data_IF_134212778623
#
_entry.id   IF_134212778623
#
_cell.length_a   1.000
_cell.length_b   1.000
_cell.length_c   1.000
_cell.angle_alpha   90.00
_cell.angle_beta   90.00
_cell.angle_gamma   90.00
#
_symmetry.space_group_name_H-M   'P 1'
#
loop_
_entity.id
_entity.type
_entity.pdbx_description
1 polymer ?
#
# COMPACT_ATOMS: atom_id res chain seq x y z
N UNK A 1 -16.96 27.13 1.51
CA UNK A 1 -17.27 26.96 -0.43
C UNK A 1 -15.46 26.91 -0.92
N UNK A 2 -14.43 27.36 -0.75
CA UNK A 2 -13.39 27.00 -0.77
C UNK A 2 -12.24 25.42 -0.44
N UNK A 3 -12.80 25.07 0.75
CA UNK A 3 -12.65 24.17 1.63
C UNK A 3 -13.28 22.75 0.51
N UNK A 4 -14.99 23.03 0.15
CA UNK A 4 -15.25 22.25 -0.10
C UNK A 4 -15.08 21.97 -1.78
N UNK A 5 -14.78 23.09 -2.55
CA UNK A 5 -14.69 23.19 -3.81
C UNK A 5 -13.47 22.51 -4.22
N UNK A 6 -12.16 22.65 -3.40
CA UNK A 6 -10.85 22.09 -3.48
C UNK A 6 -11.28 20.20 -3.24
N UNK A 7 -11.68 19.58 -1.90
CA UNK A 7 -12.41 18.44 -2.05
C UNK A 7 -12.85 18.05 -3.12
N UNK A 8 -13.18 18.46 -3.98
CA UNK A 8 -14.26 18.45 -5.22
C UNK A 8 -13.30 18.12 -6.50
N UNK A 9 -12.52 19.02 -6.67
CA UNK A 9 -11.52 19.04 -7.88
C UNK A 9 -10.04 17.38 -7.40
N UNK A 10 -10.20 17.07 -6.07
CA UNK A 10 -9.03 16.57 -5.64
C UNK A 10 -9.72 15.05 -6.04
N UNK A 11 -10.93 14.83 -5.43
CA UNK A 11 -12.24 13.53 -5.88
C UNK A 11 -11.80 13.33 -7.33
N UNK A 12 -12.22 14.14 -7.95
CA UNK A 12 -12.47 13.89 -9.88
C UNK A 12 -10.78 13.42 -10.13
N UNK A 13 -9.71 13.69 -10.02
CA UNK A 13 -8.56 13.35 -10.21
C UNK A 13 -8.42 11.67 -9.96
N UNK A 14 -8.65 11.56 -8.40
CA UNK A 14 -8.88 10.55 -7.87
C UNK A 14 -9.29 9.74 -8.65
N UNK A 15 -11.05 9.81 -9.04
CA UNK A 15 -11.72 9.02 -9.58
C UNK A 15 -11.30 8.66 -10.88
N UNK A 16 -10.80 9.49 -11.72
CA UNK A 16 -10.32 9.57 -12.83
C UNK A 16 -9.04 7.95 -12.61
N UNK A 17 -8.20 8.44 -12.24
CA UNK A 17 -7.56 7.74 -12.14
C UNK A 17 -7.88 5.90 -11.86
N UNK A 18 -8.79 6.07 -10.70
CA UNK A 18 -9.61 4.81 -10.48
C UNK A 18 -9.93 3.94 -11.33
N UNK A 19 -10.70 5.09 -11.92
CA UNK A 19 -11.58 4.08 -13.25
C UNK A 19 -10.30 3.76 -14.74
N UNK A 20 -9.50 4.56 -14.47
CA UNK A 20 -8.46 4.42 -15.73
C UNK A 20 -7.46 3.19 -15.62
N UNK A 21 -7.51 2.76 -14.25
CA UNK A 21 -6.86 1.77 -14.09
C UNK A 21 -7.30 0.43 -14.04
N UNK A 22 -8.97 0.52 -13.54
CA UNK A 22 -9.80 -0.65 -13.94
C UNK A 22 -9.44 -1.67 -12.69
N UNK A 23 -8.92 -1.00 -11.23
CA UNK A 23 -8.94 -1.48 -10.21
C UNK A 23 -10.37 -1.87 -9.62
N UNK A 24 -11.38 -0.76 -9.59
CA UNK A 24 -12.94 -1.06 -8.89
C UNK A 24 -13.52 -1.47 -10.07
N UNK A 25 -13.59 -1.97 -11.18
CA UNK A 25 -14.59 -2.67 -11.94
C UNK A 25 -14.16 -3.86 -12.21
N UNK A 26 -12.47 -4.15 -12.42
CA UNK A 26 -11.97 -5.38 -13.34
C UNK A 26 -11.88 -6.24 -12.14
N UNK A 27 -11.84 -5.68 -10.86
CA UNK A 27 -11.34 -6.62 -9.57
C UNK A 27 -12.49 -6.68 -8.48
N UNK A 28 -13.73 -7.37 -8.70
CA UNK A 28 -14.79 -7.00 -8.42
C UNK A 28 -14.71 -8.05 -6.66
N UNK A 29 -13.58 -8.95 -6.80
CA UNK A 29 -13.37 -9.27 -5.57
C UNK A 29 -12.94 -8.40 -4.10
N UNK A 30 -12.29 -6.95 -4.69
CA UNK A 30 -11.61 -6.00 -3.64
C UNK A 30 -12.82 -5.25 -3.62
N UNK A 31 -12.36 -4.96 -2.15
CA UNK A 31 -12.88 -3.47 -1.71
C UNK A 31 -12.90 -2.32 -2.03
N UNK A 32 -14.12 -1.82 -2.84
CA UNK A 32 -14.06 -0.58 -3.14
C UNK A 32 -13.62 0.45 -2.21
N UNK A 33 -12.98 0.75 -1.57
CA UNK A 33 -12.66 1.49 -0.50
C UNK A 33 -12.18 2.95 -0.77
N UNK A 34 -12.40 3.69 -2.31
CA UNK A 34 -11.83 4.57 -2.51
C UNK A 34 -12.08 5.77 -1.58
N UNK A 35 -13.40 6.08 -1.23
CA UNK A 35 -13.83 7.15 -0.59
C UNK A 35 -13.24 7.00 1.66
N UNK A 36 -13.27 5.67 1.62
CA UNK A 36 -12.54 5.46 3.03
C UNK A 36 -10.99 6.29 2.78
N UNK A 37 -10.20 5.52 1.78
CA UNK A 37 -8.93 5.74 1.33
C UNK A 37 -8.55 7.44 1.38
N UNK A 38 -9.57 7.75 0.78
CA UNK A 38 -9.25 9.23 1.17
C UNK A 38 -9.69 10.11 2.03
N UNK A 39 -10.81 9.33 2.96
CA UNK A 39 -10.98 9.78 4.73
C UNK A 39 -9.77 9.71 5.19
N UNK A 40 -9.14 8.51 4.61
CA UNK A 40 -7.64 8.48 6.39
C UNK A 40 -6.54 9.26 5.59
N UNK A 41 -6.45 9.60 4.24
CA UNK A 41 -5.38 10.54 3.91
C UNK A 41 -5.76 11.64 4.22
N UNK A 42 -7.11 12.17 4.82
CA UNK A 42 -7.03 13.67 5.09
C UNK A 42 -6.96 13.59 6.48
N UNK A 43 -7.52 13.07 7.23
CA UNK A 43 -7.19 12.61 8.08
C UNK A 43 -5.79 13.10 8.81
N UNK A 44 -4.79 12.10 8.53
CA UNK A 44 -3.27 12.02 8.19
C UNK A 44 -2.93 13.25 7.67
N UNK A 45 -3.27 14.30 6.34
CA UNK A 45 -3.15 15.00 5.94
C UNK A 45 -4.13 16.36 5.86
N UNK A 46 -4.32 16.74 6.99
CA UNK A 46 -5.36 17.75 7.03
C UNK A 46 -4.75 19.12 6.56
N UNK A 47 -3.70 19.61 6.48
CA UNK A 47 -2.97 21.09 6.23
C UNK A 47 -3.42 21.39 4.77
N UNK A 48 -4.48 22.03 4.35
CA UNK A 48 -4.34 22.53 2.58
C UNK A 48 -3.44 22.63 1.91
N UNK A 49 -2.38 23.00 2.61
CA UNK A 49 -0.60 22.64 1.27
C UNK A 49 -0.36 21.33 1.15
N UNK A 50 -1.05 19.99 1.52
CA UNK A 50 -0.41 19.18 1.23
C UNK A 50 -1.56 18.57 0.57
N UNK A 51 -1.79 19.22 -0.34
CA UNK A 51 -3.13 18.65 -1.28
C UNK A 51 -2.66 17.61 -2.29
N UNK A 52 -1.64 17.91 -2.77
CA UNK A 52 -0.84 16.44 -3.96
C UNK A 52 -0.17 15.60 -3.02
N UNK A 53 0.07 15.94 -2.16
CA UNK A 53 0.27 14.71 -0.72
C UNK A 53 -0.79 13.67 -0.32
N UNK A 54 -2.16 14.73 -0.70
CA UNK A 54 -3.18 13.76 -0.10
C UNK A 54 -3.64 13.07 -1.73
N UNK A 55 -3.41 13.53 -2.78
CA UNK A 55 -3.60 13.25 -3.82
C UNK A 55 -2.85 11.56 -4.14
N UNK A 56 -1.84 11.71 -3.75
CA UNK A 56 -0.58 10.48 -3.64
C UNK A 56 -1.26 9.58 -3.03
N UNK A 57 -1.00 9.74 -1.51
CA UNK A 57 -1.44 8.51 -0.48
C UNK A 57 -2.85 8.28 -0.78
N UNK A 58 -3.97 8.63 -0.78
CA UNK A 58 -4.70 8.10 -1.32
C UNK A 58 -5.41 7.04 -2.40
N UNK A 59 -3.74 7.53 -3.79
CA UNK A 59 -3.74 5.84 -4.38
C UNK A 59 -2.56 5.02 -4.02
N UNK A 60 -1.78 5.37 -2.53
CA UNK A 60 -0.94 4.51 -1.97
C UNK A 60 -2.20 3.50 -1.08
N UNK A 61 -2.43 4.50 -0.45
CA UNK A 61 -3.90 3.64 -0.45
C UNK A 61 -4.69 2.40 -0.85
N UNK A 62 -5.38 2.68 -1.64
CA UNK A 62 -5.81 2.50 -2.50
C UNK A 62 -5.11 1.05 -2.87
N UNK A 63 -3.75 1.08 -4.02
CA UNK A 63 -3.38 0.25 -4.14
C UNK A 63 -3.42 -1.04 -2.99
N UNK A 64 -2.83 -0.14 -2.20
CA UNK A 64 -2.86 -1.46 -0.42
C UNK A 64 -3.87 -1.95 -0.11
N UNK A 65 -4.92 -1.39 -0.12
CA UNK A 65 -6.01 -2.11 -0.35
C UNK A 65 -6.59 -3.38 -1.09
N UNK A 66 -6.41 -3.25 -2.41
CA UNK A 66 -6.57 -3.85 -3.33
C UNK A 66 -5.53 -5.42 -3.54
N UNK A 67 -4.03 -4.70 -3.42
CA UNK A 67 -2.82 -5.51 -2.89
C UNK A 67 -3.09 -6.69 -1.75
N UNK A 68 -3.89 -5.81 -0.51
CA UNK A 68 -4.20 -6.90 0.90
C UNK A 68 -5.55 -7.63 0.39
N UNK A 69 -6.57 -7.21 -0.22
CA UNK A 69 -7.61 -8.46 -1.44
C UNK A 69 -7.15 -9.34 -1.99
N UNK A 70 -5.93 -9.09 -2.73
CA UNK A 70 -5.12 -10.19 -3.41
C UNK A 70 -4.64 -11.27 -2.32
N UNK A 71 -3.76 -11.12 -1.25
CA UNK A 71 -3.45 -12.03 -0.66
C UNK A 71 -4.59 -12.25 0.44
N UNK A 72 -5.35 -11.75 0.50
CA UNK A 72 -5.84 -12.15 2.26
C UNK A 72 -7.10 -12.89 1.69
N UNK A 73 -8.33 -12.83 0.71
CA UNK A 73 -9.07 -12.93 -0.17
C UNK A 73 -9.54 -13.92 -0.95
N UNK A 74 -8.74 -13.52 -2.33
CA UNK A 74 -8.70 -14.17 -3.65
C UNK A 74 -7.54 -15.38 -4.45
N UNK A 75 -6.58 -14.82 -4.01
CA UNK A 75 -5.18 -15.66 -4.84
C UNK A 75 -5.16 -16.99 -3.88
N UNK A 76 -4.49 -17.89 -4.56
CA UNK A 76 -3.89 -19.27 -4.08
C UNK A 76 -2.58 -18.58 -3.40
N UNK A 77 -1.88 -19.68 -2.78
CA UNK A 77 -1.14 -19.89 -2.21
C UNK A 77 0.08 -19.45 -3.51
N UNK A 78 0.21 -20.14 -4.18
CA UNK A 78 1.40 -20.55 -5.65
C UNK A 78 0.70 -19.01 -6.73
N UNK A 79 -0.03 -18.87 -6.57
CA UNK A 79 -0.37 -17.29 -7.35
C UNK A 79 0.36 -16.47 -6.70
N UNK A 80 0.16 -16.45 -5.45
CA UNK A 80 0.88 -15.58 -4.20
C UNK A 80 1.91 -15.32 -4.61
N UNK A 81 2.59 -16.56 -3.86
CA UNK A 81 4.33 -16.47 -4.59
C UNK A 81 4.63 -16.16 -6.02
N UNK A 82 3.86 -16.33 -6.74
CA UNK A 82 4.06 -15.70 -8.20
C UNK A 82 3.98 -14.18 -8.65
N UNK A 83 3.18 -13.70 -7.96
CA UNK A 83 2.86 -12.35 -7.54
C UNK A 83 3.88 -11.61 -6.54
N UNK A 84 4.36 -12.02 -5.83
CA UNK A 84 5.32 -11.44 -4.95
C UNK A 84 6.56 -11.36 -5.49
N UNK A 85 7.00 -12.44 -6.35
CA UNK A 85 8.01 -12.69 -7.03
C UNK A 85 8.23 -12.00 -7.78
N UNK A 86 7.42 -12.08 -8.98
CA UNK A 86 6.91 -10.45 -9.82
C UNK A 86 7.25 -9.37 -9.59
N UNK A 87 6.42 -8.86 -8.40
CA UNK A 87 6.90 -7.77 -7.46
C UNK A 87 8.89 -7.50 -6.91
N UNK A 88 8.96 -8.37 -6.48
CA UNK A 88 10.36 -8.06 -6.13
C UNK A 88 11.36 -8.34 -7.01
N UNK A 89 10.97 -9.26 -8.44
CA UNK A 89 11.82 -8.88 -9.86
C UNK A 89 11.82 -7.58 -10.46
N UNK A 90 10.18 -6.40 -10.10
CA UNK A 90 9.99 -5.81 -10.35
C UNK A 90 10.09 -5.31 -12.34
N UNK A 91 9.84 -6.56 -12.96
CA UNK A 91 10.04 -6.82 -14.17
C UNK A 91 8.18 -6.98 -14.96
N UNK A 92 8.03 -6.03 -15.86
CA UNK A 92 6.59 -6.42 -16.64
C UNK A 92 7.04 -7.79 -17.51
N UNK A 93 8.17 -8.15 -17.98
CA UNK A 93 7.93 -9.10 -18.42
C UNK A 93 8.07 -10.73 -17.65
N UNK A 94 8.23 -10.82 -16.51
CA UNK A 94 7.51 -11.65 -15.58
C UNK A 94 6.17 -11.45 -15.68
N UNK A 95 5.28 -10.86 -15.82
CA UNK A 95 3.93 -10.84 -15.98
C UNK A 95 3.11 -12.29 -16.47
N UNK A 96 3.72 -12.35 -17.40
CA UNK A 96 2.84 -13.64 -18.25
C UNK A 96 2.21 -14.99 -17.92
N UNK A 97 3.55 -14.91 -16.62
CA UNK A 97 3.14 -16.26 -15.73
C UNK A 97 1.94 -16.42 -14.76
N UNK A 98 1.34 -14.62 -14.54
CA UNK A 98 0.18 -13.84 -13.78
C UNK A 98 -0.84 -14.45 -14.14
N UNK A 99 -2.21 -14.59 -13.27
CA UNK A 99 -3.26 -14.36 -13.88
C UNK A 99 -3.26 -13.23 -14.17
N UNK A 100 -4.54 -13.00 -15.42
CA UNK A 100 -5.05 -11.37 -15.93
C UNK A 100 -5.53 -10.55 -14.16
N UNK A 101 -6.06 -10.99 -13.47
CA UNK A 101 -6.37 -9.63 -12.32
C UNK A 101 -4.72 -9.87 -11.70
N UNK A 102 -4.14 -10.10 -11.24
CA UNK A 102 -2.93 -9.79 -10.92
C UNK A 102 -2.10 -9.22 -11.76
N UNK A 103 -2.01 -9.29 -13.04
CA UNK A 103 -1.43 -8.59 -14.14
C UNK A 103 -2.12 -6.70 -14.02
N UNK A 104 -3.37 -7.11 -13.95
CA UNK A 104 -4.01 -5.37 -13.87
C UNK A 104 -3.45 -5.00 -12.29
N UNK A 105 -3.32 -5.54 -11.46
CA UNK A 105 -2.79 -4.94 -9.87
C UNK A 105 -1.50 -4.81 -9.66
N UNK A 106 -0.87 -5.49 -10.56
CA UNK A 106 0.68 -5.13 -10.53
C UNK A 106 1.29 -4.04 -11.70
N UNK A 107 0.11 -3.91 -12.89
CA UNK A 107 0.62 -2.83 -13.85
C UNK A 107 0.12 -1.41 -13.35
N UNK A 108 -1.01 -1.35 -11.80
CA UNK A 108 -1.44 -0.46 -11.66
C UNK A 108 -0.86 0.34 -11.06
N UNK A 109 -0.03 -0.64 -10.01
CA UNK A 109 1.41 -0.36 -8.85
C UNK A 109 2.53 0.22 -10.09
N UNK A 110 3.03 -0.73 -10.69
CA UNK A 110 3.91 0.09 -11.33
C UNK A 110 4.05 0.81 -12.40
N UNK A 111 2.76 1.14 -12.76
CA UNK A 111 2.65 2.20 -13.71
C UNK A 111 2.49 3.64 -12.74
N UNK A 112 1.79 3.26 -11.49
CA UNK A 112 1.95 4.63 -10.14
C UNK A 112 3.33 4.51 -9.72
N UNK A 113 3.94 3.48 -9.37
CA UNK A 113 5.54 4.21 -8.69
C UNK A 113 6.17 4.70 -9.98
N UNK A 114 6.36 4.28 -10.88
CA UNK A 114 7.18 4.85 -12.52
C UNK A 114 6.88 6.11 -12.52
N UNK A 115 5.30 6.75 -12.32
CA UNK A 115 5.01 8.19 -12.62
C UNK A 115 5.37 9.06 -11.35
N UNK A 116 5.41 8.37 -9.97
CA UNK A 116 5.83 8.75 -8.90
C UNK A 116 7.57 9.31 -8.91
N UNK A 117 8.05 8.18 -9.33
CA UNK A 117 9.78 8.11 -9.51
C UNK A 117 9.87 9.04 -10.46
N UNK A 118 9.32 8.96 -11.64
CA UNK A 118 9.69 10.36 -12.78
C UNK A 118 9.49 11.66 -12.10
N UNK A 119 8.39 11.89 -11.61
CA UNK A 119 7.74 13.06 -11.03
C UNK A 119 9.06 14.18 -10.16
N UNK A 120 9.21 13.13 -9.24
CA UNK A 120 10.19 12.98 -7.99
C UNK A 120 12.04 13.42 -8.95
N UNK A 121 12.20 12.81 -9.35
CA UNK A 121 13.05 12.94 -10.42
C UNK A 121 13.53 14.07 -11.33
N UNK A 122 12.35 14.54 -12.02
CA UNK A 122 12.41 15.80 -12.55
C UNK A 122 12.63 16.99 -11.60
N UNK A 123 11.88 17.19 -10.25
CA UNK A 123 11.97 18.04 -9.62
C UNK A 123 13.24 18.11 -8.56
N UNK A 124 13.62 16.81 -8.67
CA UNK A 124 14.92 16.82 -7.39
C UNK A 124 16.20 16.76 -8.34
N UNK A 125 16.24 15.73 -9.52
CA UNK A 125 17.12 15.01 -9.99
C UNK A 125 17.52 13.42 -9.58
N UNK A 126 16.92 13.04 -8.72
CA UNK A 126 17.24 11.70 -8.06
C UNK A 126 16.05 10.57 -8.23
N UNK A 127 16.95 9.47 -8.88
CA UNK A 127 15.76 8.07 -8.97
C UNK A 127 15.52 7.39 -7.80
N UNK A 128 14.34 7.25 -7.42
CA UNK A 128 13.99 6.73 -6.43
C UNK A 128 12.95 5.83 -6.38
N UNK A 129 12.79 5.41 -7.45
CA UNK A 129 12.31 3.52 -8.22
C UNK A 129 12.95 2.72 -7.34
N UNK A 130 14.25 3.02 -6.80
CA UNK A 130 14.93 1.60 -5.93
C UNK A 130 13.94 1.38 -4.43
N UNK A 131 14.03 2.54 -3.76
CA UNK A 131 13.47 2.96 -2.58
C UNK A 131 11.65 2.34 -2.68
N UNK A 132 11.06 2.91 -3.71
CA UNK A 132 9.72 2.41 -4.04
C UNK A 132 8.94 1.20 -4.08
N UNK A 133 10.15 0.20 -4.66
CA UNK A 133 10.11 -0.90 -4.82
C UNK A 133 10.47 -1.50 -3.59
N UNK A 134 11.45 -1.27 -3.16
CA UNK A 134 11.85 -2.17 -1.80
C UNK A 134 10.73 -2.27 -0.61
N UNK A 135 9.99 -1.07 -0.66
CA UNK A 135 9.38 -1.04 0.29
C UNK A 135 7.56 -1.69 -0.01
N UNK A 136 7.30 -1.86 -0.72
CA UNK A 136 6.15 -2.38 -1.75
C UNK A 136 6.74 -3.97 -1.66
N UNK A 137 7.73 -5.03 -2.23
CA UNK A 137 8.34 -5.45 -2.04
C UNK A 137 8.23 -6.22 -0.86
N UNK A 138 8.90 -4.87 0.36
CA UNK A 138 8.42 -5.85 1.50
C UNK A 138 7.16 -6.02 2.26
N UNK A 139 6.08 -5.14 2.02
CA UNK A 139 4.91 -5.10 2.20
C UNK A 139 4.26 -6.80 1.74
N UNK A 140 4.71 -7.02 0.72
CA UNK A 140 3.97 -7.94 -0.41
C UNK A 140 4.68 -9.41 0.11
N UNK A 141 6.11 -9.51 0.80
CA UNK A 141 6.54 -10.34 1.31
C UNK A 141 6.20 -10.70 2.55
N UNK A 142 5.72 -9.75 3.49
CA UNK A 142 5.09 -9.92 5.02
C UNK A 142 3.50 -10.17 4.66
N UNK A 143 2.72 -9.86 3.54
CA UNK A 143 1.44 -10.33 3.32
C UNK A 143 1.60 -11.83 3.01
N UNK A 144 2.37 -12.51 1.79
CA UNK A 144 2.78 -14.00 1.68
C UNK A 144 3.33 -14.43 2.88
N UNK A 145 4.09 -13.86 4.19
CA UNK A 145 4.07 -14.41 5.19
C UNK A 145 2.52 -14.88 5.92
N UNK A 146 1.83 -14.18 6.03
CA UNK A 146 0.64 -14.27 6.33
C UNK A 146 -0.50 -15.20 5.89
N UNK A 147 -0.27 -14.77 4.61
CA UNK A 147 -1.09 -16.13 3.98
C UNK A 147 -0.52 -17.30 4.08
N UNK A 148 0.75 -17.55 4.17
CA UNK A 148 1.55 -19.09 4.70
C UNK A 148 1.01 -19.53 5.50
N UNK A 149 1.14 -18.81 6.74
CA UNK A 149 0.60 -18.72 7.58
C UNK A 149 -0.96 -19.38 8.01
N UNK A 150 -1.54 -18.74 7.24
CA UNK A 150 -3.22 -19.12 7.07
C UNK A 150 -3.38 -20.56 6.37
N UNK A 151 -3.09 -20.76 5.47
CA UNK A 151 -2.92 -21.45 4.32
C UNK A 151 -2.70 -22.79 5.24
N UNK A 152 -1.03 -22.65 6.03
CA UNK A 152 -0.53 -23.71 6.63
C UNK A 152 -1.30 -24.44 7.97
N UNK A 153 -2.50 -23.54 7.89
CA UNK A 153 -2.64 -23.90 9.80
C UNK A 153 -1.82 -23.40 10.44
N UNK A 154 -0.86 -22.38 10.38
CA UNK A 154 0.60 -21.80 11.64
C UNK A 154 -0.41 -20.54 12.20
N UNK A 155 -0.12 -21.41 13.64
CA UNK A 155 -0.12 -19.80 14.96
C UNK A 155 1.28 -19.50 15.20
N UNK A 156 1.45 -18.41 14.33
CA UNK A 156 2.81 -17.95 14.95
C UNK A 156 2.54 -17.65 16.66
N UNK A 157 3.78 -17.13 17.32
CA UNK A 157 3.81 -16.48 18.74
C UNK A 157 3.30 -15.08 18.46
N UNK A 158 3.21 -14.46 19.46
CA UNK A 158 3.00 -12.96 19.26
C UNK A 158 4.09 -12.49 19.22
N UNK A 159 4.93 -12.29 19.38
CA UNK A 159 6.16 -11.32 19.09
C UNK A 159 6.66 -12.07 17.38
N UNK A 160 6.38 -12.69 17.15
CA UNK A 160 6.78 -13.13 15.77
C UNK A 160 5.63 -12.99 14.79
N UNK A 161 4.00 -12.66 15.41
CA UNK A 161 3.04 -11.96 14.73
C UNK A 161 3.44 -10.44 14.30
N UNK A 162 4.19 -10.24 15.53
CA UNK A 162 4.50 -8.50 15.25
C UNK A 162 5.10 -8.50 14.92
N UNK A 163 6.71 -8.83 14.47
CA UNK A 163 7.34 -8.83 13.51
C UNK A 163 7.53 -8.63 12.50
N UNK A 164 6.32 -9.54 11.74
CA UNK A 164 5.40 -9.08 10.18
C UNK A 164 4.58 -8.02 10.46
N UNK A 165 3.92 -7.87 11.69
CA UNK A 165 2.46 -7.47 11.41
C UNK A 165 2.44 -6.16 11.29
N UNK A 166 3.64 -5.43 11.64
CA UNK A 166 3.88 -3.87 11.77
C UNK A 166 4.36 -3.22 10.12
N UNK A 167 4.79 -4.58 9.03
CA UNK A 167 5.16 -4.39 8.06
C UNK A 167 3.79 -4.66 7.34
N UNK A 168 3.07 -5.98 7.28
CA UNK A 168 1.22 -6.14 7.10
C UNK A 168 0.73 -5.16 6.96
N UNK A 169 0.97 -4.06 8.44
CA UNK A 169 -0.17 -2.86 8.14
C UNK A 169 0.11 -1.51 7.13
N UNK A 170 1.17 -2.02 6.38
CA UNK A 170 1.10 -1.28 5.59
C UNK A 170 2.07 0.12 5.48
N UNK A 171 2.08 0.45 6.96
CA UNK A 171 1.94 1.67 6.93
C UNK A 171 3.60 2.61 7.22
N UNK A 172 4.76 1.65 6.73
CA UNK A 172 5.75 2.16 6.42
C UNK A 172 5.67 2.27 4.91
N UNK A 173 5.24 1.94 4.14
CA UNK A 173 4.35 2.45 2.34
C UNK A 173 4.31 3.69 2.56
N UNK A 174 2.96 4.02 3.28
CA UNK A 174 2.76 5.06 3.39
C UNK A 174 3.38 6.53 3.82
N UNK A 175 4.21 6.22 4.99
CA UNK A 175 5.20 7.10 5.59
C UNK A 175 6.15 7.64 4.46
N UNK A 176 6.57 6.32 3.52
CA UNK A 176 7.57 6.37 2.47
C UNK A 176 7.47 7.32 1.45
N UNK A 177 5.90 7.29 1.01
CA UNK A 177 5.45 7.92 0.10
C UNK A 177 5.30 9.41 0.33
N UNK A 178 4.68 9.71 1.78
CA UNK A 178 4.34 11.03 2.56
C UNK A 178 5.37 11.51 2.65
N UNK A 179 6.81 11.47 2.58
CA UNK A 179 7.92 11.89 2.81
C UNK A 179 8.48 12.57 1.97
N UNK A 180 8.36 11.71 0.45
CA UNK A 180 8.77 12.79 -0.85
C UNK A 180 7.77 13.79 -1.11
N UNK A 181 6.83 14.07 -0.51
CA UNK A 181 5.57 15.22 -0.48
C UNK A 181 5.38 15.94 -0.03
N UNK A 182 6.22 15.89 1.06
CA UNK A 182 5.80 17.04 2.32
C UNK A 182 6.99 18.38 1.29
N UNK A 183 6.29 19.22 1.09
CA UNK A 183 6.92 20.75 0.93
C UNK A 183 8.18 21.43 1.72
N UNK A 184 9.30 21.21 0.93
CA UNK A 184 10.84 21.64 1.10
C UNK A 184 11.27 20.73 1.94
N UNK A 185 11.18 19.32 1.93
CA UNK A 185 11.51 18.33 3.58
C UNK A 185 12.75 17.48 2.43
N UNK A 186 12.80 17.28 1.28
CA UNK A 186 13.07 16.03 0.80
C UNK A 186 15.07 16.48 0.71
N UNK A 187 15.77 15.48 1.93
CA UNK A 187 17.13 15.67 1.58
C UNK A 187 17.24 14.10 1.46
N UNK A 188 18.57 14.13 0.63
CA UNK A 188 19.19 12.56 0.52
C UNK A 188 19.81 11.80 1.68
N UNK A 189 20.33 12.33 2.49
CA UNK A 189 21.01 12.02 4.18
C UNK A 189 19.82 11.33 4.57
N UNK A 190 18.36 12.13 4.19
CA UNK A 190 16.96 11.34 5.08
C UNK A 190 16.74 9.47 4.16
N UNK A 191 17.33 9.68 3.39
CA UNK A 191 16.85 8.06 2.77
C UNK A 191 17.51 7.07 3.40
N UNK A 192 18.47 7.51 4.05
CA UNK A 192 19.30 6.20 4.81
C UNK A 192 18.06 5.79 5.76
N UNK A 193 17.74 7.20 6.69
CA UNK A 193 17.10 6.95 7.85
C UNK A 193 15.63 5.97 7.56
N UNK A 194 14.90 6.55 6.49
CA UNK A 194 13.98 5.48 5.69
C UNK A 194 14.29 4.27 5.29
N UNK A 195 15.27 3.80 5.24
CA UNK A 195 15.92 2.30 4.46
C UNK A 195 15.96 1.78 5.92
N UNK A 196 16.65 2.21 6.73
CA UNK A 196 16.71 1.28 8.08
C UNK A 196 15.58 1.39 9.16
N UNK A 197 14.59 1.00 8.63
CA UNK A 197 13.55 1.12 9.34
C UNK A 197 13.44 2.11 10.31
N UNK A 198 13.66 3.05 10.50
CA UNK A 198 13.20 4.19 11.62
C UNK A 198 12.62 4.00 13.02
N UNK A 199 12.72 3.91 14.27
CA UNK A 199 11.84 3.90 15.14
C UNK A 199 11.03 4.61 15.26
N UNK A 200 10.70 5.25 14.52
CA UNK A 200 9.63 6.33 14.24
C UNK A 200 8.65 5.35 13.37
N UNK A 201 9.18 5.24 12.05
CA UNK A 201 8.88 4.17 11.29
C UNK A 201 7.80 3.19 12.01
N UNK A 202 8.55 2.19 12.59
CA UNK A 202 8.22 0.81 13.09
C UNK A 202 7.42 1.11 14.24
N UNK A 203 7.48 2.16 15.21
CA UNK A 203 6.38 2.29 16.54
C UNK A 203 5.15 3.08 15.39
N UNK A 204 4.95 3.85 14.81
CA UNK A 204 3.88 4.45 14.46
C UNK A 204 3.51 2.95 13.35
N UNK A 205 3.93 2.02 12.73
CA UNK A 205 2.97 1.37 12.30
C UNK A 205 2.58 -0.24 13.34
N UNK A 206 3.35 -0.11 14.55
CA UNK A 206 3.10 -0.88 15.64
C UNK A 206 1.62 0.08 16.11
N UNK A 207 1.60 0.94 16.32
CA UNK A 207 0.18 1.80 16.89
C UNK A 207 -0.88 1.39 16.14
N UNK A 208 -0.88 1.57 14.96
CA UNK A 208 -1.67 1.33 13.72
C UNK A 208 -1.85 0.03 13.88
N UNK A 209 -0.71 -0.80 13.87
CA UNK A 209 -1.98 -2.61 13.97
C UNK A 209 -2.22 -2.91 14.88
N UNK A 210 -2.10 -2.28 16.19
CA UNK A 210 -2.85 -2.74 17.56
C UNK A 210 -3.69 -2.25 17.69
N UNK A 211 -4.27 -0.82 16.71
CA UNK A 211 -5.21 -0.28 16.78
C UNK A 211 -6.43 -0.83 15.74
N UNK A 212 -5.73 -1.67 14.75
CA UNK A 212 -6.24 -2.13 13.51
C UNK A 212 -6.98 -3.42 14.47
N UNK A 213 -5.85 -4.15 14.87
CA UNK A 213 -6.44 -5.26 15.30
C UNK A 213 -7.54 -5.54 16.61
N UNK A 214 -7.61 -4.04 17.31
CA UNK A 214 -8.73 -4.28 18.55
C UNK A 214 -9.99 -3.67 17.45
N UNK A 215 -9.67 -2.97 16.51
CA UNK A 215 -11.08 -2.87 15.52
C UNK A 215 -11.08 -4.38 15.27
N UNK A 216 -10.55 -5.17 14.62
CA UNK A 216 -11.31 -5.90 14.08
C UNK A 216 -11.83 -7.44 14.48
N UNK A 217 -10.63 -7.57 15.75
CA UNK A 217 -10.93 -8.73 16.18
C UNK A 217 -12.27 -9.78 16.36
N UNK A 218 -13.31 -8.32 16.17
CA UNK A 218 -14.52 -9.26 16.62
C UNK A 218 -14.60 -9.82 15.72
N UNK A 219 -14.57 -9.16 14.28
CA UNK A 219 -15.39 -9.95 12.67
C UNK A 219 -14.27 -11.19 12.75
N UNK A 220 -13.13 -11.39 12.63
CA UNK A 220 -12.34 -11.98 12.45
C UNK A 220 -12.70 -13.09 13.12
N UNK A 221 -13.08 -13.37 14.30
CA UNK A 221 -13.26 -14.40 15.66
C UNK A 221 -14.30 -15.16 15.05
N UNK A 222 -15.65 -14.43 14.73
CA UNK A 222 -16.57 -14.66 14.19
C UNK A 222 -16.79 -15.58 13.08
N UNK A 223 -15.92 -15.19 12.19
CA UNK A 223 -15.47 -15.90 10.67
C UNK A 223 -14.41 -16.99 10.78
N UNK A 224 -13.72 -17.28 11.84
CA UNK A 224 -12.60 -18.65 12.33
C UNK A 224 -13.90 -19.52 12.99
N UNK A 225 -15.05 -19.43 13.73
CA UNK A 225 -16.05 -19.97 14.26
C UNK A 225 -16.87 -20.88 13.34
N UNK A 226 -16.84 -19.99 12.45
CA UNK A 226 -17.87 -20.42 11.10
C UNK A 226 -17.77 -21.34 10.11
N UNK A 227 -15.97 -21.49 10.20
CA UNK A 227 -15.27 -22.30 8.98
C UNK A 227 -15.10 -23.82 9.68
#
# INVERSE_FOLDING_TARGET
IFVLMLNFFLSFLIIRWWKRTGLGEKLSFARDRLVENFLWTVGTNFNPNLEYSRKVITKVNSLITIIDDVYDVYGTLEELELFTEAIDRWDLNGMDSLPDYMKICFGALYNFVNEIAFEIQNKSGYHITPQLKKVWTSLCKAYLIEAKWYHGGYTPSFEEYLENAWISISSHVILNHGYFFIPHSFKMEDLVCLEENSNIIRFSAMISRLANDLGTYKVTSSELSRS
#
